data_IF_924217021884
#
_entry.id   IF_924217021884
#
_cell.length_a   1.000
_cell.length_b   1.000
_cell.length_c   1.000
_cell.angle_alpha   90.00
_cell.angle_beta   90.00
_cell.angle_gamma   90.00
#
_symmetry.space_group_name_H-M   'P 1'
#
loop_
_entity.id
_entity.type
_entity.pdbx_description
1 polymer ?
#
# COMPACT_ATOMS: atom_id res chain seq x y z
N UNK A 1 2.34 13.13 -17.31
CA UNK A 1 2.59 12.19 -16.54
C UNK A 1 1.80 10.71 -17.09
N UNK A 2 1.80 9.82 -17.71
CA UNK A 2 1.39 9.03 -18.26
C UNK A 2 0.79 7.90 -17.15
N UNK A 3 -0.81 8.06 -16.96
CA UNK A 3 -1.38 7.03 -16.11
C UNK A 3 -1.71 5.74 -16.64
N UNK A 4 -1.98 4.71 -16.08
CA UNK A 4 -1.75 3.45 -16.50
C UNK A 4 -3.10 2.64 -15.95
N UNK A 5 -3.93 1.90 -16.59
CA UNK A 5 -4.96 1.26 -16.26
C UNK A 5 -4.98 0.71 -15.24
N UNK A 6 -5.65 -0.22 -14.43
CA UNK A 6 -5.57 -1.60 -13.49
C UNK A 6 -5.28 -2.23 -13.97
N UNK A 7 -4.16 -3.66 -14.03
CA UNK A 7 -3.28 -4.61 -14.73
C UNK A 7 -2.51 -4.06 -15.51
N UNK A 8 -1.67 -2.74 -15.89
CA UNK A 8 -1.05 -2.16 -16.61
C UNK A 8 0.34 -2.54 -16.13
N UNK A 9 1.43 -2.83 -16.55
CA UNK A 9 2.99 -3.29 -16.04
C UNK A 9 3.66 -1.46 -15.34
N UNK A 10 3.74 -1.33 -14.42
CA UNK A 10 4.38 -0.34 -13.72
C UNK A 10 5.94 -0.36 -14.05
N UNK A 11 5.91 0.62 -15.00
CA UNK A 11 7.24 0.88 -15.70
C UNK A 11 8.41 1.10 -14.66
N UNK A 12 8.99 0.24 -13.74
CA UNK A 12 10.32 0.98 -13.13
C UNK A 12 11.48 -0.17 -12.64
N UNK A 13 12.68 -0.04 -12.49
CA UNK A 13 13.77 -1.01 -12.58
C UNK A 13 13.93 -1.47 -11.28
N UNK A 14 13.40 -1.43 -10.67
CA UNK A 14 14.15 -1.83 -9.12
C UNK A 14 13.45 -3.00 -8.59
N UNK A 15 13.91 -3.86 -8.30
CA UNK A 15 14.06 -5.81 -7.93
C UNK A 15 14.58 -5.61 -6.18
N UNK A 16 13.83 -6.43 -5.29
CA UNK A 16 13.92 -6.57 -3.62
C UNK A 16 13.78 -8.18 -3.63
N UNK A 17 14.68 -9.38 -2.74
CA UNK A 17 14.72 -10.97 -2.33
C UNK A 17 13.47 -11.70 -2.68
N UNK A 18 12.24 -10.78 -1.91
CA UNK A 18 11.48 -11.28 -1.38
C UNK A 18 10.31 -11.29 -2.85
N UNK A 19 10.48 -9.88 -3.79
CA UNK A 19 9.97 -9.30 -4.94
C UNK A 19 10.72 -10.14 -6.30
N UNK A 20 10.73 -11.39 -6.31
CA UNK A 20 11.55 -11.60 -7.21
C UNK A 20 11.42 -11.21 -8.83
N UNK A 21 9.47 -11.36 -8.43
CA UNK A 21 9.25 -10.29 -9.34
C UNK A 21 9.37 -8.93 -9.70
N UNK A 22 9.59 -8.00 -10.54
CA UNK A 22 9.78 -6.71 -10.53
C UNK A 22 8.83 -5.79 -9.94
N UNK A 23 8.36 -4.47 -9.02
CA UNK A 23 7.82 -3.84 -8.83
C UNK A 23 6.78 -3.08 -9.67
N UNK A 24 7.64 -3.81 -11.56
CA UNK A 24 6.47 -3.91 -12.36
C UNK A 24 5.26 -4.60 -12.30
N UNK A 25 5.54 -5.97 -12.02
CA UNK A 25 4.90 -7.27 -12.21
C UNK A 25 3.56 -7.10 -10.90
N UNK A 26 3.60 -6.04 -9.91
CA UNK A 26 3.03 -5.88 -8.74
C UNK A 26 1.60 -4.94 -8.67
N UNK A 27 0.51 -5.71 -9.16
CA UNK A 27 -0.59 -4.90 -9.25
C UNK A 27 -1.73 -5.26 -8.77
N UNK A 28 -2.87 -4.93 -8.05
CA UNK A 28 -3.42 -4.82 -7.69
C UNK A 28 -4.23 -6.34 -6.98
N UNK A 29 -4.37 -7.39 -8.28
CA UNK A 29 -4.93 -8.01 -7.93
C UNK A 29 -3.35 -9.31 -7.40
N UNK A 30 -2.20 -9.24 -7.29
CA UNK A 30 -1.37 -9.70 -6.08
C UNK A 30 -1.81 -9.43 -4.38
N UNK A 31 -2.19 -8.33 -4.19
CA UNK A 31 -2.36 -7.80 -2.83
C UNK A 31 -3.91 -7.79 -2.73
N UNK A 32 -5.08 -7.94 -3.19
CA UNK A 32 -5.81 -7.83 -3.68
C UNK A 32 -6.69 -9.25 -2.28
N UNK A 33 -7.40 -9.47 -1.32
CA UNK A 33 -8.11 -10.05 -0.58
C UNK A 33 -6.76 -10.61 0.54
N UNK A 34 -5.74 -10.21 0.54
CA UNK A 34 -4.92 -10.42 1.12
C UNK A 34 -5.29 -9.90 3.04
N UNK A 35 -4.83 -10.35 3.75
CA UNK A 35 -5.05 -10.28 4.96
C UNK A 35 -3.79 -9.35 5.65
N UNK A 36 -4.13 -8.21 6.23
CA UNK A 36 -3.12 -7.58 7.41
C UNK A 36 -4.12 -7.26 8.65
N UNK A 37 -3.03 -7.34 9.83
CA UNK A 37 -2.99 -6.88 10.54
C UNK A 37 -2.31 -6.12 11.43
N UNK A 38 -2.71 -4.86 12.17
CA UNK A 38 -1.77 -3.50 12.72
C UNK A 38 -1.57 -4.34 14.19
N UNK A 39 -0.53 -3.53 15.08
CA UNK A 39 -0.43 -4.02 15.98
C UNK A 39 -1.33 -3.50 17.31
N UNK A 40 -2.97 -3.29 17.52
CA UNK A 40 -3.87 -3.39 18.25
C UNK A 40 -4.89 -4.91 18.00
N UNK A 41 -4.06 -5.77 17.17
CA UNK A 41 -4.82 -6.68 16.58
C UNK A 41 -5.99 -6.21 15.48
N UNK A 42 -6.14 -5.56 15.05
CA UNK A 42 -7.38 -5.27 13.89
C UNK A 42 -6.70 -6.15 12.39
N UNK A 43 -7.53 -6.83 12.32
CA UNK A 43 -7.49 -7.23 11.21
C UNK A 43 -7.48 -6.85 9.90
N UNK A 44 -7.57 -6.52 9.16
CA UNK A 44 -8.13 -5.86 7.08
C UNK A 44 -7.92 -6.73 6.40
N UNK A 45 -9.02 -6.90 5.68
CA UNK A 45 -8.69 -7.53 4.04
C UNK A 45 -8.23 -6.60 3.11
N UNK A 46 -7.23 -6.14 2.56
CA UNK A 46 -7.23 -5.44 1.02
C UNK A 46 -8.05 -5.67 0.23
N UNK A 47 -8.96 -4.38 0.09
CA UNK A 47 -9.95 -4.35 -1.11
C UNK A 47 -8.96 -2.74 -1.93
N UNK A 48 -8.45 -3.26 -3.18
CA UNK A 48 -8.06 -2.03 -4.02
C UNK A 48 -9.37 -1.78 -5.29
N UNK A 49 -10.26 -0.74 -5.28
CA UNK A 49 -10.91 -0.21 -6.17
C UNK A 49 -10.42 -0.59 -7.64
N UNK A 50 -11.12 -0.99 -7.83
CA UNK A 50 -10.80 -1.14 -9.64
C UNK A 50 -10.28 -0.24 -10.93
N UNK A 51 -10.34 1.21 -10.12
CA UNK A 51 -10.42 2.62 -10.71
C UNK A 51 -8.58 3.27 -10.25
N UNK A 52 -8.15 2.45 -9.29
CA UNK A 52 -6.88 2.70 -8.76
C UNK A 52 -5.90 2.70 -9.27
N UNK A 53 -5.22 3.59 -9.62
CA UNK A 53 -4.15 3.34 -10.63
C UNK A 53 -2.48 3.15 -9.56
N UNK A 54 -1.80 2.60 -10.00
CA UNK A 54 -0.48 1.95 -9.07
C UNK A 54 0.60 3.17 -9.60
N UNK A 55 1.38 3.62 -8.33
CA UNK A 55 2.70 4.38 -8.88
C UNK A 55 3.39 3.97 -7.90
N UNK A 56 4.90 3.89 -7.93
CA UNK A 56 5.71 3.79 -7.09
C UNK A 56 5.93 4.98 -5.72
N UNK A 57 6.16 4.82 -4.58
CA UNK A 57 6.49 5.85 -4.11
C UNK A 57 7.94 6.26 -3.92
N UNK A 58 7.75 7.67 -3.66
CA UNK A 58 8.90 8.27 -3.84
C UNK A 58 10.09 8.32 -3.01
N UNK A 59 10.68 7.27 -2.58
CA UNK A 59 11.75 6.48 -1.62
C UNK A 59 11.67 5.34 -2.49
N UNK A 60 11.44 4.95 -3.66
CA UNK A 60 11.54 3.32 -4.21
C UNK A 60 11.13 1.97 -3.49
N UNK A 61 10.58 2.33 -2.42
CA UNK A 61 10.35 1.34 -1.92
C UNK A 61 8.73 0.61 -1.21
N UNK A 62 7.93 0.85 -2.00
CA UNK A 62 6.49 0.63 -2.16
C UNK A 62 6.03 1.08 -3.27
N UNK A 63 4.50 0.54 -3.29
CA UNK A 63 3.56 0.72 -4.43
C UNK A 63 2.33 1.92 -3.39
N UNK A 64 1.94 2.80 -4.60
CA UNK A 64 0.73 3.49 -3.76
C UNK A 64 -0.29 3.24 -4.76
N UNK A 65 -1.57 3.03 -4.59
CA UNK A 65 -2.43 2.62 -5.14
C UNK A 65 -3.16 3.83 -4.86
N UNK A 66 -3.90 4.68 -5.75
CA UNK A 66 -4.68 5.78 -5.84
C UNK A 66 -5.46 5.74 -6.60
N UNK A 67 -6.75 6.64 -6.38
CA UNK A 67 -7.54 7.80 -7.53
C UNK A 67 -6.88 7.89 -8.20
N UNK A 68 -7.38 8.17 -9.90
CA UNK A 68 -7.07 8.34 -11.00
C UNK A 68 -6.83 9.94 -10.27
N UNK A 69 -5.74 11.13 -11.16
CA UNK A 69 -5.58 12.44 -10.37
C UNK A 69 -5.20 12.65 -8.97
N UNK A 70 -5.17 11.89 -8.12
CA UNK A 70 -4.76 12.00 -6.52
C UNK A 70 -3.37 12.36 -7.01
N UNK A 71 -3.12 13.22 -6.33
CA UNK A 71 -2.42 13.52 -5.40
C UNK A 71 -1.98 13.98 -3.73
N UNK A 72 -0.81 13.28 -2.81
CA UNK A 72 -0.68 13.17 -1.47
C UNK A 72 -0.77 11.63 -1.32
N UNK A 73 -1.52 11.86 -0.40
CA UNK A 73 -2.31 10.42 0.71
C UNK A 73 -3.93 10.64 0.34
N UNK A 74 -4.38 11.39 -0.49
CA UNK A 74 -6.00 11.40 -0.64
C UNK A 74 -6.01 9.39 -1.45
N UNK A 75 -6.86 9.25 -0.21
CA UNK A 75 -7.94 8.18 -0.41
C UNK A 75 -6.68 7.19 -0.96
N UNK A 76 -5.55 7.49 -0.52
CA UNK A 76 -4.23 6.31 -0.64
C UNK A 76 -4.14 5.03 -0.16
N UNK A 77 -4.07 3.87 -0.58
CA UNK A 77 -3.55 2.42 -0.15
C UNK A 77 -2.05 2.30 -0.92
N UNK A 78 -1.06 2.50 0.33
CA UNK A 78 0.23 2.53 0.24
C UNK A 78 0.84 1.26 0.87
N UNK A 79 1.24 -0.13 -0.19
CA UNK A 79 2.01 -1.15 0.20
C UNK A 79 3.81 -0.73 0.32
N UNK A 80 4.09 -0.84 1.63
CA UNK A 80 5.32 -1.10 1.53
C UNK A 80 6.30 -2.48 1.52
N UNK A 81 7.37 -2.55 1.10
CA UNK A 81 8.12 -3.73 0.99
C UNK A 81 8.74 -3.60 2.56
N UNK A 82 9.27 -5.03 2.83
CA UNK A 82 9.97 -5.83 3.79
C UNK A 82 10.90 -4.42 4.40
N UNK A 83 10.91 -3.95 5.90
CA UNK A 83 11.92 -3.12 5.82
C UNK A 83 11.52 -2.22 7.60
N UNK A 84 12.57 -0.88 8.27
CA UNK A 84 11.99 -0.49 9.45
C UNK A 84 11.17 0.77 8.98
N UNK A 85 10.09 1.30 9.63
CA UNK A 85 9.45 2.00 9.79
C UNK A 85 9.32 2.53 11.11
N UNK A 86 9.20 3.89 10.97
CA UNK A 86 9.09 4.42 12.68
C UNK A 86 9.81 3.25 14.11
N UNK A 87 10.85 3.00 13.99
CA UNK A 87 11.78 2.01 15.01
C UNK A 87 10.99 0.58 14.37
N UNK A 88 9.90 0.10 14.07
CA UNK A 88 9.43 -1.24 13.88
C UNK A 88 10.38 -2.15 12.63
N UNK A 89 10.38 -3.05 12.58
CA UNK A 89 10.62 -3.64 11.50
C UNK A 89 9.71 -4.86 11.02
N UNK A 90 9.35 -4.38 9.76
CA UNK A 90 8.11 -5.23 8.94
C UNK A 90 8.87 -6.29 8.13
N UNK A 91 9.15 -7.83 8.64
CA UNK A 91 10.10 -8.23 8.11
C UNK A 91 9.00 -8.97 6.87
N UNK A 92 7.75 -8.67 6.68
CA UNK A 92 6.92 -9.18 5.57
C UNK A 92 6.64 -8.02 4.81
N UNK A 93 7.21 -6.88 5.00
CA UNK A 93 6.31 -5.62 4.68
C UNK A 93 4.96 -5.19 5.29
N UNK A 94 4.31 -4.06 4.98
CA UNK A 94 3.22 -3.12 5.62
C UNK A 94 2.20 -2.33 4.62
N UNK A 95 1.46 -2.32 5.30
CA UNK A 95 0.52 -1.73 4.13
C UNK A 95 -0.49 -0.51 5.15
N UNK A 96 -0.17 0.92 4.87
CA UNK A 96 -1.44 1.85 5.17
C UNK A 96 -2.46 2.03 4.61
N UNK A 97 -3.56 2.74 5.22
CA UNK A 97 -4.56 2.52 4.38
C UNK A 97 -5.18 4.28 4.66
N UNK A 98 -5.45 5.27 3.65
CA UNK A 98 -5.86 6.77 3.87
C UNK A 98 -7.50 7.19 3.11
N UNK A 99 -7.58 8.32 4.17
CA UNK A 99 -8.95 8.30 3.30
C UNK A 99 -8.61 10.09 2.33
N UNK A 100 -9.91 10.23 2.48
CA UNK A 100 -9.59 11.46 1.65
C UNK A 100 -9.07 12.74 1.63
N UNK A 101 -9.02 12.88 3.23
CA UNK A 101 -8.14 13.92 3.72
C UNK A 101 -6.20 13.40 4.23
N UNK A 102 -5.98 12.53 3.69
CA UNK A 102 -4.89 11.98 4.00
C UNK A 102 -4.39 11.70 5.03
N UNK A 103 -5.43 10.91 5.52
CA UNK A 103 -5.11 10.72 7.26
C UNK A 103 -5.34 9.40 7.24
N UNK A 104 -4.47 8.42 7.84
CA UNK A 104 -4.52 6.91 8.27
C UNK A 104 -5.49 6.87 8.97
N UNK A 105 -6.29 5.71 8.31
CA UNK A 105 -7.32 5.50 8.99
C UNK A 105 -7.71 3.34 9.34
N UNK A 106 -8.83 3.16 9.76
CA UNK A 106 -9.09 1.32 9.76
C UNK A 106 -10.17 1.83 8.63
N UNK A 107 -10.00 1.03 7.55
CA UNK A 107 -10.76 1.10 5.95
C UNK A 107 -12.04 0.49 6.41
N UNK A 108 -12.26 -0.60 7.45
CA UNK A 108 -13.24 -0.80 7.91
C UNK A 108 -13.93 -0.07 8.77
N UNK A 109 -13.89 0.72 9.91
CA UNK A 109 -14.67 1.60 10.47
C UNK A 109 -14.59 3.34 9.99
N UNK A 110 -13.86 3.33 8.96
CA UNK A 110 -13.40 4.70 8.62
C UNK A 110 -12.34 5.82 10.08
N UNK A 111 -12.19 5.21 10.98
CA UNK A 111 -11.85 5.89 12.02
C UNK A 111 -10.27 6.07 12.08
N UNK A 112 -9.69 7.62 12.12
CA UNK A 112 -8.67 7.91 12.46
C UNK A 112 -7.85 7.09 12.86
N UNK A 113 -6.32 6.50 12.56
CA UNK A 113 -5.70 6.12 13.56
C UNK A 113 -4.28 7.01 13.61
N UNK A 114 -3.71 6.36 15.01
CA UNK A 114 -1.94 7.38 15.57
C UNK A 114 -1.36 6.53 14.88
N UNK A 115 -0.50 7.14 14.71
CA UNK A 115 1.22 6.60 14.06
C UNK A 115 1.41 5.56 14.34
N UNK A 116 1.43 5.26 15.46
CA UNK A 116 1.85 3.89 16.17
C UNK A 116 1.53 2.55 15.83
N UNK A 117 -0.29 2.75 15.47
CA UNK A 117 -1.33 2.27 14.66
C UNK A 117 -1.56 1.90 13.49
N UNK A 118 -0.96 2.58 12.54
CA UNK A 118 -1.48 2.54 11.02
C UNK A 118 -1.10 1.56 10.25
N UNK A 119 0.18 1.33 10.37
CA UNK A 119 0.68 0.40 10.11
C UNK A 119 -0.01 -1.19 9.83
N UNK A 120 -0.29 -1.67 8.80
CA UNK A 120 -0.76 -2.92 9.32
C UNK A 120 -0.10 -4.16 8.48
N UNK A 121 0.81 -5.27 9.11
CA UNK A 121 1.42 -5.98 8.77
C UNK A 121 1.15 -7.28 8.10
N UNK A 122 2.05 -7.59 6.81
CA UNK A 122 1.44 -8.91 6.02
C UNK A 122 2.09 -10.13 7.38
N UNK A 123 1.11 -10.82 7.88
CA UNK A 123 1.17 -12.10 8.47
C UNK A 123 1.81 -13.41 7.57
#
# INVERSE_FOLDING_TARGET
MISLPTGATVNSTITTKQWKTSMRDLTSKFFQGKKVVNNQGIEVVIRIPDDYVATITNNGKGINFRPLGSTDNTNLIRVMSPGKSGGVFYPKGYVVFYNQYGQAINPTTGKTLSKINHHFDFK
#
